data_IF_486510045620
#
_entry.id   IF_486510045620
#
_cell.length_a   1.000
_cell.length_b   1.000
_cell.length_c   1.000
_cell.angle_alpha   90.00
_cell.angle_beta   90.00
_cell.angle_gamma   90.00
#
_symmetry.space_group_name_H-M   'P 1'
#
loop_
_entity.id
_entity.type
_entity.pdbx_description
1 polymer ?
#
# COMPACT_ATOMS: atom_id res chain seq x y z
N UNK A 1 18.38 4.56 -3.08
CA UNK A 1 17.71 5.92 -3.14
C UNK A 1 16.12 5.35 -2.62
N UNK A 2 15.84 5.72 -1.19
CA UNK A 2 14.42 5.92 -0.76
C UNK A 2 14.22 6.74 0.25
N UNK A 3 13.22 7.18 -0.94
CA UNK A 3 12.00 8.42 0.08
C UNK A 3 10.42 7.58 0.33
N UNK A 4 10.07 8.81 1.06
CA UNK A 4 8.85 8.93 1.77
C UNK A 4 7.93 9.78 0.57
N UNK A 5 6.85 9.35 -0.25
CA UNK A 5 6.04 10.55 -0.48
C UNK A 5 4.65 9.84 -0.88
N UNK A 6 3.98 10.50 -1.82
CA UNK A 6 3.30 9.66 -2.28
C UNK A 6 2.61 9.30 -3.63
N UNK A 7 1.98 8.66 -4.46
CA UNK A 7 1.36 8.53 -5.48
C UNK A 7 0.57 9.65 -6.16
N UNK A 8 1.14 10.10 -7.08
CA UNK A 8 0.56 11.16 -7.61
C UNK A 8 -0.51 10.67 -8.39
N UNK A 9 -0.21 10.16 -9.62
CA UNK A 9 -0.71 9.63 -10.38
C UNK A 9 -0.14 7.78 -11.22
N UNK A 10 -1.59 7.67 -11.30
CA UNK A 10 -1.48 6.14 -11.91
C UNK A 10 -1.75 5.90 -12.94
N UNK A 11 -1.21 5.55 -13.90
CA UNK A 11 -1.24 5.49 -15.50
C UNK A 11 -2.19 4.06 -15.90
N UNK A 12 -2.79 3.83 -16.80
CA UNK A 12 -3.91 2.44 -17.52
C UNK A 12 -2.18 1.51 -17.42
N UNK A 13 -2.70 0.33 -17.07
CA UNK A 13 -2.15 -1.02 -16.95
C UNK A 13 -1.41 -0.95 -18.84
N UNK A 14 -0.18 -1.22 -19.01
CA UNK A 14 0.81 -1.06 -20.00
C UNK A 14 0.83 -3.05 -20.46
N UNK A 15 0.37 -3.65 -20.95
CA UNK A 15 0.91 -5.03 -22.08
C UNK A 15 0.98 -5.31 -23.34
N UNK A 16 1.98 -6.26 -23.04
CA UNK A 16 2.37 -6.61 -24.15
C UNK A 16 2.65 -8.35 -24.74
N UNK A 17 3.55 -8.72 -25.90
CA UNK A 17 3.79 -9.95 -25.72
C UNK A 17 5.18 -9.92 -26.30
N UNK A 18 6.00 -10.57 -25.49
CA UNK A 18 7.59 -10.64 -26.00
C UNK A 18 7.83 -12.32 -26.17
N UNK A 19 9.14 -12.42 -26.55
CA UNK A 19 9.55 -14.21 -26.73
C UNK A 19 9.64 -14.92 -25.99
N UNK A 20 9.67 -14.52 -24.21
CA UNK A 20 9.36 -14.54 -23.26
C UNK A 20 7.89 -14.95 -22.60
N UNK A 21 6.74 -14.73 -23.57
CA UNK A 21 5.40 -14.29 -23.11
C UNK A 21 4.98 -13.16 -22.69
N UNK A 22 3.71 -13.18 -22.32
CA UNK A 22 2.76 -12.07 -21.72
C UNK A 22 3.27 -10.97 -21.01
N UNK A 23 3.29 -9.97 -20.61
CA UNK A 23 3.83 -8.70 -19.91
C UNK A 23 2.64 -7.82 -19.47
N UNK A 24 2.71 -7.54 -18.28
CA UNK A 24 2.29 -6.08 -17.74
C UNK A 24 3.03 -5.25 -17.49
N UNK A 25 2.99 -4.20 -16.76
CA UNK A 25 3.66 -3.24 -16.44
C UNK A 25 2.55 -1.76 -15.56
N UNK A 26 2.67 -1.90 -14.31
CA UNK A 26 1.67 -0.53 -14.31
C UNK A 26 2.88 0.77 -13.89
N UNK A 27 2.47 1.74 -14.74
CA UNK A 27 3.16 3.18 -14.77
C UNK A 27 2.60 3.85 -13.88
N UNK A 28 3.17 4.50 -12.78
CA UNK A 28 2.89 5.27 -11.74
C UNK A 28 3.54 6.61 -11.52
N UNK A 29 3.36 7.82 -11.14
CA UNK A 29 4.02 9.14 -10.98
C UNK A 29 4.34 9.15 -9.29
N UNK A 30 5.28 8.63 -8.84
CA UNK A 30 5.95 8.85 -7.28
C UNK A 30 6.22 10.48 -7.15
N UNK A 31 5.45 11.00 -6.39
CA UNK A 31 5.94 12.70 -5.79
C UNK A 31 6.62 12.21 -4.20
N UNK A 32 7.82 13.08 -4.36
CA UNK A 32 8.63 12.99 -3.10
C UNK A 32 9.45 14.02 -2.63
N UNK A 33 9.88 14.43 -1.14
CA UNK A 33 10.94 15.61 -1.19
C UNK A 33 12.09 15.02 -1.09
N UNK A 34 13.31 15.25 -0.93
CA UNK A 34 14.62 14.72 -0.73
C UNK A 34 15.12 15.44 0.15
N UNK A 35 14.62 16.59 0.67
CA UNK A 35 15.12 16.83 2.16
C UNK A 35 13.99 17.70 2.56
N UNK A 36 13.64 17.97 3.97
CA UNK A 36 12.43 18.67 4.61
C UNK A 36 12.61 20.08 3.89
N UNK A 37 13.77 20.78 3.30
CA UNK A 37 14.35 22.43 3.37
C UNK A 37 13.39 22.70 1.70
N UNK A 38 13.42 21.24 0.86
CA UNK A 38 12.95 21.55 -0.30
C UNK A 38 11.71 22.29 -0.73
N UNK A 39 11.60 23.11 -1.29
CA UNK A 39 10.43 23.90 -1.30
C UNK A 39 9.61 23.05 -2.59
N UNK A 40 9.66 22.75 -3.26
CA UNK A 40 9.08 21.97 -4.57
C UNK A 40 9.57 20.64 -4.26
N UNK A 41 8.40 19.41 -4.68
CA UNK A 41 8.21 18.09 -4.75
C UNK A 41 9.16 17.98 -5.99
N UNK A 42 9.59 16.44 -5.91
CA UNK A 42 10.39 15.60 -6.83
C UNK A 42 9.39 14.97 -7.56
N UNK A 43 9.58 14.80 -8.61
CA UNK A 43 8.64 13.57 -9.45
C UNK A 43 8.75 12.36 -10.25
N UNK A 44 8.88 11.43 -10.21
CA UNK A 44 9.38 10.28 -10.71
C UNK A 44 8.40 9.19 -11.22
N UNK A 45 8.89 9.21 -12.76
CA UNK A 45 7.87 7.95 -13.33
C UNK A 45 8.35 6.49 -13.42
N UNK A 46 7.82 5.69 -12.45
CA UNK A 46 8.33 4.58 -11.93
C UNK A 46 7.12 3.16 -13.04
N UNK A 47 7.61 2.08 -13.25
CA UNK A 47 7.08 1.16 -13.34
C UNK A 47 7.13 -0.09 -12.62
N UNK A 48 6.08 -0.77 -12.15
CA UNK A 48 6.09 -2.15 -11.28
C UNK A 48 5.45 -3.57 -12.90
N UNK A 49 6.21 -4.61 -12.59
CA UNK A 49 6.05 -5.73 -12.95
C UNK A 49 5.16 -6.30 -12.23
N UNK A 50 5.51 -6.30 -10.58
CA UNK A 50 5.20 -7.09 -9.58
C UNK A 50 3.28 -7.15 -9.33
N UNK A 51 2.64 -8.06 -9.18
CA UNK A 51 1.51 -8.02 -9.26
C UNK A 51 0.90 -7.61 -7.78
N UNK A 52 1.75 -7.60 -6.66
CA UNK A 52 1.51 -7.45 -5.14
C UNK A 52 1.26 -6.10 -5.22
N UNK A 53 2.18 -5.40 -5.86
CA UNK A 53 2.20 -4.31 -5.59
C UNK A 53 1.47 -3.35 -6.98
N UNK A 54 1.14 -3.66 -7.63
CA UNK A 54 -0.02 -3.76 -8.46
C UNK A 54 -1.52 -3.86 -8.06
N UNK A 55 -1.62 -5.21 -7.03
CA UNK A 55 -2.87 -5.14 -6.36
C UNK A 55 -2.84 -4.21 -5.16
N UNK A 56 -1.74 -3.47 -4.49
CA UNK A 56 -1.92 -2.79 -3.71
C UNK A 56 -2.29 -1.47 -4.22
N UNK A 57 -1.81 -1.16 -5.19
CA UNK A 57 -2.02 0.29 -5.86
C UNK A 57 -3.17 0.26 -6.35
N UNK A 58 -3.89 -0.72 -7.09
CA UNK A 58 -5.06 -0.88 -7.74
C UNK A 58 -6.02 -0.86 -6.49
N UNK A 59 -5.87 -1.05 -5.22
CA UNK A 59 -6.98 -0.93 -4.76
C UNK A 59 -7.31 0.16 -3.55
N UNK A 60 -6.48 1.10 -3.98
CA UNK A 60 -6.74 3.01 -4.54
C UNK A 60 -7.13 3.18 -5.88
N UNK A 61 -7.50 2.18 -6.32
CA UNK A 61 -8.01 2.95 -7.78
C UNK A 61 -9.80 3.04 -7.59
N UNK A 62 -10.32 3.81 -8.11
CA UNK A 62 -11.74 4.15 -8.34
C UNK A 62 -12.08 2.69 -9.54
N UNK A 63 -12.91 1.93 -9.28
CA UNK A 63 -13.79 0.77 -10.24
C UNK A 63 -15.09 0.95 -10.49
N UNK A 64 -15.29 0.83 -11.99
CA UNK A 64 -16.22 1.08 -12.73
C UNK A 64 -17.53 -0.67 -12.14
N UNK A 65 -18.50 -0.40 -12.82
CA UNK A 65 -19.86 -1.48 -12.47
C UNK A 65 -18.97 -3.03 -13.06
N UNK A 66 -18.30 -3.25 -13.95
CA UNK A 66 -17.15 -4.14 -14.29
C UNK A 66 -15.98 -4.89 -13.49
N UNK A 67 -15.39 -4.02 -12.59
CA UNK A 67 -14.32 -4.31 -11.87
C UNK A 67 -13.24 -3.30 -12.17
N UNK A 68 -12.90 -3.05 -13.28
CA UNK A 68 -11.47 -2.11 -13.78
C UNK A 68 -11.86 -0.69 -13.36
N UNK A 69 -10.35 -0.30 -13.50
CA UNK A 69 -10.12 1.21 -13.18
C UNK A 69 -10.91 2.26 -13.47
N UNK A 70 -11.16 3.03 -13.36
CA UNK A 70 -11.79 3.88 -14.08
C UNK A 70 -10.93 4.94 -14.50
N UNK A 71 -10.79 5.45 -16.12
CA UNK A 71 -9.55 5.98 -16.47
C UNK A 71 -10.35 7.73 -16.71
N UNK A 72 -10.34 8.26 -16.71
CA UNK A 72 -10.37 9.73 -16.50
C UNK A 72 -9.01 10.44 -17.20
N UNK A 73 -9.17 11.49 -18.38
CA UNK A 73 -7.74 12.41 -19.11
C UNK A 73 -6.40 11.36 -19.17
N UNK A 74 -7.10 9.89 -19.65
CA UNK A 74 -5.35 8.80 -19.95
C UNK A 74 -5.22 8.39 -18.53
N UNK A 75 -5.69 8.96 -17.05
CA UNK A 75 -5.30 8.37 -15.73
C UNK A 75 -6.23 7.72 -15.43
N UNK A 76 -5.67 6.62 -14.24
CA UNK A 76 -6.69 6.20 -13.39
C UNK A 76 -7.01 7.11 -12.10
N UNK A 77 -8.23 7.07 -11.59
CA UNK A 77 -8.53 7.70 -10.87
C UNK A 77 -8.34 6.99 -9.53
N UNK A 78 -7.66 7.63 -8.91
CA UNK A 78 -7.67 7.80 -7.13
C UNK A 78 -8.83 7.92 -6.25
N UNK A 79 -9.07 7.23 -5.55
CA UNK A 79 -10.11 7.28 -4.30
C UNK A 79 -9.33 8.12 -3.24
N UNK A 80 -7.99 8.40 -3.11
CA UNK A 80 -7.50 8.49 -2.56
C UNK A 80 -6.00 9.11 -1.91
N UNK A 81 -5.55 9.49 -0.75
CA UNK A 81 -4.06 9.55 -1.39
C UNK A 81 -3.47 8.47 -0.70
N UNK A 82 -2.08 7.73 -1.13
CA UNK A 82 -1.74 6.79 -0.87
C UNK A 82 0.09 6.97 -0.70
N UNK A 83 -0.16 6.97 0.09
CA UNK A 83 1.35 7.45 0.89
C UNK A 83 2.28 5.76 0.79
N UNK A 84 2.99 6.42 0.53
CA UNK A 84 4.10 5.22 0.47
C UNK A 84 5.57 5.35 0.54
N UNK A 85 6.74 4.41 1.03
CA UNK A 85 8.08 4.58 0.97
C UNK A 85 8.69 3.84 -0.69
N UNK A 86 8.84 4.30 -1.22
CA UNK A 86 9.00 3.79 -2.05
C UNK A 86 11.41 3.84 -2.60
N UNK A 87 12.13 2.82 -2.96
CA UNK A 87 12.77 2.56 -3.00
C UNK A 87 13.07 2.50 -4.62
N UNK A 88 14.08 3.15 -5.41
CA UNK A 88 14.30 3.48 -7.12
C UNK A 88 16.07 3.56 -7.47
N UNK A 89 16.46 3.07 -8.23
CA UNK A 89 17.58 3.26 -8.91
C UNK A 89 17.58 4.25 -10.10
N UNK A 90 18.63 4.96 -10.65
CA UNK A 90 18.25 5.93 -11.78
C UNK A 90 20.06 5.68 -12.15
N UNK A 91 20.11 4.95 -13.38
CA UNK A 91 20.78 5.09 -13.96
C UNK A 91 20.99 5.43 -15.57
N UNK A 92 21.60 5.14 -16.39
CA UNK A 92 22.00 5.51 -17.55
C UNK A 92 22.95 4.56 -18.39
N UNK A 93 22.04 4.28 -19.36
CA UNK A 93 22.13 3.15 -19.98
C UNK A 93 22.22 3.51 -21.31
N UNK A 94 23.37 3.10 -22.65
CA UNK A 94 23.27 3.51 -24.11
C UNK A 94 23.19 1.64 -24.54
N UNK A 95 22.57 1.68 -25.63
CA UNK A 95 22.33 0.66 -26.82
C UNK A 95 22.95 0.93 -28.30
N UNK A 96 23.32 -0.17 -28.80
CA UNK A 96 23.25 0.27 -30.20
C UNK A 96 22.19 0.06 -31.20
N UNK A 97 21.61 1.15 -31.97
CA UNK A 97 20.35 0.74 -32.52
C UNK A 97 20.87 -0.28 -34.37
N UNK A 98 19.69 -0.78 -34.83
CA UNK A 98 20.19 -1.57 -35.76
C UNK A 98 20.35 -0.81 -36.88
N UNK A 99 20.30 0.86 -36.84
CA UNK A 99 20.82 1.74 -38.06
C UNK A 99 21.99 1.77 -37.42
N UNK A 100 23.15 1.47 -36.45
CA UNK A 100 24.00 2.06 -36.54
C UNK A 100 24.54 3.26 -35.15
N UNK A 101 23.05 3.68 -34.83
CA UNK A 101 23.40 4.79 -33.89
C UNK A 101 23.30 4.61 -32.54
N UNK A 102 24.15 4.96 -31.72
CA UNK A 102 23.57 4.99 -30.15
C UNK A 102 22.65 5.72 -29.56
N UNK A 103 21.88 5.01 -28.93
CA UNK A 103 20.88 5.47 -28.20
C UNK A 103 20.88 5.48 -26.81
N UNK A 104 21.07 6.79 -26.20
CA UNK A 104 21.06 6.50 -24.50
C UNK A 104 19.63 6.68 -24.07
N UNK A 105 19.81 6.18 -22.83
CA UNK A 105 18.25 6.32 -21.96
C UNK A 105 18.19 6.55 -20.35
N UNK A 106 17.58 7.21 -20.22
CA UNK A 106 17.06 7.50 -18.86
C UNK A 106 16.69 5.63 -18.07
N UNK A 107 17.73 5.04 -17.27
CA UNK A 107 16.93 3.33 -16.86
C UNK A 107 16.62 3.98 -15.28
N UNK A 108 14.95 4.05 -14.68
CA UNK A 108 14.94 3.78 -13.36
C UNK A 108 14.12 3.02 -13.42
N UNK A 109 14.77 2.01 -12.32
CA UNK A 109 14.28 0.69 -11.67
C UNK A 109 13.25 1.07 -10.37
N UNK A 110 12.54 0.44 -10.20
CA UNK A 110 11.91 0.66 -8.90
C UNK A 110 12.33 -1.24 -8.24
N UNK A 111 12.80 -1.20 -7.05
CA UNK A 111 13.38 -2.13 -6.45
C UNK A 111 12.55 -2.49 -4.61
N UNK A 112 11.97 -1.00 -4.35
CA UNK A 112 11.29 -1.49 -2.51
C UNK A 112 9.82 -0.71 -3.24
N UNK A 113 8.89 -0.74 -2.39
CA UNK A 113 7.78 -0.45 -2.72
C UNK A 113 6.69 -1.29 -1.41
N UNK A 114 6.68 -0.09 -0.60
CA UNK A 114 6.19 0.02 0.90
C UNK A 114 4.64 1.25 1.20
N UNK A 115 3.76 0.30 1.46
CA UNK A 115 2.23 1.50 2.07
C UNK A 115 2.63 2.05 2.96
N UNK A 116 2.96 3.03 3.61
CA UNK A 116 2.92 3.77 4.83
C UNK A 116 1.37 3.75 5.19
N UNK A 117 0.66 4.80 4.35
CA UNK A 117 -1.05 5.11 5.14
C UNK A 117 -1.49 4.88 3.87
N UNK A 118 -2.98 4.39 4.43
CA UNK A 118 -4.13 4.38 3.61
C UNK A 118 -4.89 5.38 3.71
N UNK A 119 -5.48 5.63 2.76
CA UNK A 119 -6.50 6.63 2.45
C UNK A 119 -7.75 6.32 2.96
N UNK A 120 -8.68 7.64 3.80
CA UNK A 120 -10.20 7.41 4.29
C UNK A 120 -10.82 5.99 4.34
N UNK A 121 -10.90 5.70 2.53
CA UNK A 121 -11.84 4.73 2.29
C UNK A 121 -11.38 3.23 2.47
N UNK A 122 -10.41 3.04 3.07
CA UNK A 122 -9.45 2.12 2.72
C UNK A 122 -9.42 1.81 4.45
N UNK A 123 -9.01 2.55 5.19
CA UNK A 123 -8.83 2.30 6.58
C UNK A 123 -10.48 2.18 7.06
N UNK A 124 -11.56 2.42 6.92
CA UNK A 124 -12.72 1.71 6.96
C UNK A 124 -12.87 0.29 6.86
N UNK A 125 -12.37 -0.62 5.92
CA UNK A 125 -12.50 -1.70 5.63
C UNK A 125 -11.52 -2.48 6.60
N UNK A 126 -10.05 -2.12 6.99
CA UNK A 126 -9.18 -2.44 7.67
C UNK A 126 -9.57 -2.61 9.45
N UNK A 127 -10.67 -1.09 9.82
CA UNK A 127 -11.55 -1.04 11.17
C UNK A 127 -12.89 -2.22 11.03
N UNK A 128 -13.12 -3.16 9.99
CA UNK A 128 -14.24 -3.44 10.32
C UNK A 128 -13.58 -5.40 10.48
N UNK A 129 -12.20 -5.56 10.04
CA UNK A 129 -11.29 -6.85 10.17
C UNK A 129 -11.08 -6.73 11.50
N UNK A 130 -10.88 -5.71 12.63
CA UNK A 130 -10.18 -5.75 13.20
C UNK A 130 -11.42 -5.72 14.66
N UNK A 131 -12.15 -6.17 14.37
CA UNK A 131 -13.22 -7.14 15.03
C UNK A 131 -12.83 -8.15 15.40
N UNK A 132 -11.92 -8.14 16.26
CA UNK A 132 -10.94 -8.84 17.14
C UNK A 132 -12.93 -9.24 18.04
N UNK A 133 -13.23 -10.85 18.47
CA UNK A 133 -14.10 -11.23 19.47
C UNK A 133 -13.80 -10.26 20.65
N UNK A 134 -14.40 -9.44 20.66
CA UNK A 134 -14.03 -8.77 22.23
C UNK A 134 -14.15 -10.06 23.31
N UNK A 135 -13.04 -10.03 23.73
CA UNK A 135 -12.59 -11.21 24.91
C UNK A 135 -14.42 -10.05 25.99
N UNK A 136 -15.30 -10.57 26.04
CA UNK A 136 -16.34 -10.83 27.16
C UNK A 136 -14.54 -10.80 28.00
N UNK A 137 -14.43 -10.49 29.47
CA UNK A 137 -14.32 -10.41 30.44
C UNK A 137 -15.15 -11.88 30.84
N UNK A 138 -14.19 -13.13 30.67
CA UNK A 138 -15.35 -13.89 31.48
C UNK A 138 -15.58 -12.75 33.28
N UNK A 139 -16.63 -12.76 33.11
CA UNK A 139 -17.14 -12.33 34.43
C UNK A 139 -16.90 -13.54 35.19
N UNK A 140 -15.54 -13.32 35.95
CA UNK A 140 -15.30 -14.28 36.96
C UNK A 140 -16.90 -14.63 37.89
N UNK A 141 -17.44 -15.47 37.79
CA UNK A 141 -17.87 -16.17 38.54
C UNK A 141 -18.22 -15.69 39.72
N UNK A 142 -18.88 -14.74 40.27
CA UNK A 142 -19.27 -13.91 41.59
C UNK A 142 -18.88 -15.05 42.22
N UNK A 143 -17.35 -14.49 43.61
CA UNK A 143 -16.82 -16.18 44.42
C UNK A 143 -18.31 -16.39 44.97
N UNK A 144 -18.15 -17.88 45.52
CA UNK A 144 -19.22 -18.28 46.10
C UNK A 144 -19.39 -17.46 47.60
N UNK A 145 -20.72 -17.07 47.64
CA UNK A 145 -20.47 -16.78 48.91
C UNK A 145 -19.45 -17.14 50.12
N UNK A 146 -18.01 -16.49 50.50
CA UNK A 146 -17.66 -16.67 51.95
C UNK A 146 -18.94 -17.07 52.44
N UNK A 147 -19.10 -18.44 53.04
CA UNK A 147 -19.71 -18.96 54.11
C UNK A 147 -18.99 -18.24 55.06
N UNK A 148 -19.28 -17.26 55.85
CA UNK A 148 -19.14 -16.91 57.15
C UNK A 148 -18.80 -18.40 57.90
N UNK A 149 -18.10 -18.51 58.62
CA UNK A 149 -17.59 -19.05 59.33
C UNK A 149 -19.13 -18.73 60.52
N UNK A 150 -19.98 -20.06 60.41
CA UNK A 150 -21.36 -20.08 61.70
C UNK A 150 -20.45 -19.99 62.74
N UNK A 151 -20.09 -18.71 63.37
CA UNK A 151 -19.69 -18.88 64.29
C UNK A 151 -20.35 -19.51 66.01
N UNK A 152 -20.61 -20.92 65.58
CA UNK A 152 -21.16 -21.79 66.72
C UNK A 152 -20.74 -20.78 68.17
N UNK A 153 -21.96 -20.10 68.16
CA UNK A 153 -22.44 -19.92 69.18
C UNK A 153 -22.62 -20.60 70.28
N UNK A 154 -21.72 -22.03 70.51
CA UNK A 154 -21.85 -23.11 71.45
C UNK A 154 -20.69 -23.04 72.04
N UNK A 155 -20.27 -21.79 72.54
CA UNK A 155 -19.64 -21.47 73.54
C UNK A 155 -20.14 -22.38 75.00
N UNK A 156 -19.67 -23.56 75.07
CA UNK A 156 -20.56 -23.77 76.79
C UNK A 156 -19.75 -22.80 77.87
N UNK A 157 -20.00 -22.03 78.32
CA UNK A 157 -19.72 -21.90 79.38
C UNK A 157 -20.14 -21.24 80.20
#
# INVERSE_FOLDING_TARGET
MEFEGRIQRVLPVRSGTSQRGEWKTLPFVFEYYENQEQRWSDKVLLETFDTRIMSQIGAFLKKGPDGKAVIENGECVLMGELKCKVGFSHNVRSFDKQDGTRATINDVRLYKFEVLEQGAAVAQQQTQQVQQPVYQPQVQAPFPPVQQPQEDDDLPF
#
